data_IF_453773397027
#
_entry.id   IF_453773397027
#
_cell.length_a   1.000
_cell.length_b   1.000
_cell.length_c   1.000
_cell.angle_alpha   90.00
_cell.angle_beta   90.00
_cell.angle_gamma   90.00
#
_symmetry.space_group_name_H-M   'P 1'
#
loop_
_entity.id
_entity.type
_entity.pdbx_description
1 polymer ?
#
# COMPACT_ATOMS: atom_id res chain seq x y z
N UNK A 1 45.53 -5.71 -41.40
CA UNK A 1 44.54 -5.50 -40.64
C UNK A 1 44.33 -5.79 -39.68
N UNK A 2 44.76 -4.99 -38.53
CA UNK A 2 44.74 -5.76 -37.03
C UNK A 2 43.43 -4.86 -36.38
N UNK A 3 42.58 -5.61 -35.78
CA UNK A 3 41.25 -4.99 -34.92
C UNK A 3 41.84 -4.78 -33.33
N UNK A 4 41.85 -3.68 -32.92
CA UNK A 4 41.99 -3.57 -31.41
C UNK A 4 40.92 -3.84 -30.77
N UNK A 5 40.51 -4.85 -30.53
CA UNK A 5 39.29 -4.90 -29.11
C UNK A 5 39.69 -3.95 -28.03
N UNK A 6 38.78 -2.94 -27.75
CA UNK A 6 38.93 -2.71 -26.37
C UNK A 6 37.82 -3.02 -25.73
N UNK A 7 38.33 -3.63 -24.26
CA UNK A 7 37.17 -4.11 -23.54
C UNK A 7 36.95 -3.22 -22.36
N UNK A 8 35.56 -2.71 -22.65
CA UNK A 8 35.48 -1.87 -21.67
C UNK A 8 35.02 -2.54 -20.37
N UNK A 9 35.91 -2.12 -19.07
CA UNK A 9 35.77 -2.43 -17.73
C UNK A 9 34.43 -1.92 -17.35
N UNK A 10 33.20 -2.59 -16.89
CA UNK A 10 32.03 -1.62 -16.29
C UNK A 10 32.40 -1.62 -15.19
N UNK A 11 32.14 -0.63 -14.48
CA UNK A 11 31.95 -0.48 -13.19
C UNK A 11 31.09 -0.69 -12.52
N UNK A 12 30.43 -1.57 -11.60
CA UNK A 12 29.40 -2.14 -11.11
C UNK A 12 29.27 -1.16 -9.55
N UNK A 13 29.06 0.37 -9.59
CA UNK A 13 28.53 1.14 -8.34
C UNK A 13 27.55 0.51 -7.83
N UNK A 14 27.76 0.00 -6.62
CA UNK A 14 26.77 -1.08 -5.76
C UNK A 14 26.32 0.13 -5.39
N UNK A 15 24.92 0.73 -5.57
CA UNK A 15 24.01 1.45 -4.69
C UNK A 15 23.84 1.37 -3.42
N UNK A 16 23.94 2.15 -2.58
CA UNK A 16 23.85 1.31 -1.21
C UNK A 16 22.30 1.47 -1.16
N UNK A 17 21.69 0.19 -0.43
CA UNK A 17 20.35 0.29 -0.27
C UNK A 17 19.77 0.74 0.75
N UNK A 18 19.10 1.99 0.48
CA UNK A 18 18.48 3.03 1.24
C UNK A 18 17.52 2.42 2.16
N UNK A 19 17.71 1.80 3.18
CA UNK A 19 16.93 1.36 4.33
C UNK A 19 16.02 2.02 4.15
N UNK A 20 14.70 2.10 3.33
CA UNK A 20 13.70 2.97 4.01
C UNK A 20 13.43 3.09 5.68
N UNK A 21 13.81 3.79 6.30
CA UNK A 21 13.38 3.61 7.59
C UNK A 21 12.20 3.19 7.40
N UNK A 22 11.47 1.99 7.81
CA UNK A 22 10.25 1.22 8.18
C UNK A 22 9.22 1.84 9.17
N UNK A 23 8.93 3.28 8.98
CA UNK A 23 7.53 4.00 9.74
C UNK A 23 7.32 2.93 10.55
N UNK A 24 6.76 2.15 11.45
CA UNK A 24 6.29 1.25 11.86
C UNK A 24 4.83 1.90 11.51
N UNK A 25 4.03 1.09 11.06
CA UNK A 25 2.79 1.39 10.70
C UNK A 25 2.34 1.96 11.87
N UNK A 26 1.68 2.98 12.46
CA UNK A 26 0.34 3.23 13.20
C UNK A 26 -0.66 4.06 13.09
N UNK A 27 -1.69 3.40 13.35
CA UNK A 27 -2.95 4.09 13.08
C UNK A 27 -3.36 5.16 14.19
N UNK A 28 -4.03 6.18 13.51
CA UNK A 28 -4.86 7.32 14.75
C UNK A 28 -5.71 7.48 14.08
N UNK A 29 -6.69 8.61 15.05
CA UNK A 29 -7.90 9.16 14.45
C UNK A 29 -7.66 10.08 13.58
N UNK A 30 -7.06 10.82 13.44
CA UNK A 30 -6.05 11.92 12.23
C UNK A 30 -6.13 11.24 11.20
N UNK A 31 -5.39 10.14 10.86
CA UNK A 31 -5.13 9.55 10.12
C UNK A 31 -6.32 8.94 9.56
N UNK A 32 -7.13 8.25 10.08
CA UNK A 32 -8.37 7.63 9.68
C UNK A 32 -9.26 8.78 9.13
N UNK A 33 -9.61 9.58 9.26
CA UNK A 33 -10.39 10.90 9.14
C UNK A 33 -10.06 11.32 7.72
N UNK A 34 -8.70 11.90 7.64
CA UNK A 34 -8.34 12.14 5.94
C UNK A 34 -8.59 10.87 5.14
N UNK A 35 -9.10 9.88 5.13
CA UNK A 35 -9.62 8.77 4.51
C UNK A 35 -10.97 9.23 4.23
N UNK A 36 -11.49 9.45 2.34
CA UNK A 36 -13.16 9.13 2.68
C UNK A 36 -13.36 8.29 1.43
N UNK A 37 -14.80 8.55 1.17
CA UNK A 37 -15.26 7.21 0.44
C UNK A 37 -15.10 8.39 -1.24
N UNK A 38 -15.12 7.06 -1.86
CA UNK A 38 -14.53 7.31 -3.24
C UNK A 38 -13.11 6.92 -3.46
N UNK A 39 -12.15 7.34 -2.47
CA UNK A 39 -10.59 6.99 -2.14
C UNK A 39 -10.87 5.48 -2.80
N UNK A 40 -8.90 5.70 -3.79
CA UNK A 40 -8.83 4.31 -4.17
C UNK A 40 -7.55 3.98 -3.53
N UNK A 41 -7.36 2.73 -3.43
CA UNK A 41 -6.39 1.86 -1.91
C UNK A 41 -4.93 2.66 -1.81
N UNK A 42 -4.29 2.93 -2.84
CA UNK A 42 -3.04 4.09 -2.39
C UNK A 42 -3.40 5.20 -2.01
N UNK A 43 -4.58 5.50 -2.46
CA UNK A 43 -4.65 7.24 -1.37
C UNK A 43 -5.26 6.63 0.23
N UNK A 44 -6.09 5.94 0.32
CA UNK A 44 -6.02 5.65 1.62
C UNK A 44 -5.01 4.61 2.48
N UNK A 45 -3.96 4.31 1.81
CA UNK A 45 -2.66 3.77 2.14
C UNK A 45 -1.19 5.08 2.60
N UNK A 46 -1.72 5.62 2.10
CA UNK A 46 -1.16 7.44 1.89
C UNK A 46 -1.49 7.96 3.00
N UNK A 47 -2.79 8.00 2.96
CA UNK A 47 -3.82 9.18 4.19
C UNK A 47 -3.46 8.35 5.71
N UNK A 48 -3.47 6.69 5.62
CA UNK A 48 -2.44 5.80 7.01
C UNK A 48 -1.56 5.95 7.27
N UNK A 49 -0.44 5.85 6.17
CA UNK A 49 0.94 6.16 5.99
C UNK A 49 0.95 4.45 6.38
N UNK A 50 0.27 3.30 5.75
CA UNK A 50 0.19 2.05 6.17
C UNK A 50 -0.20 1.10 4.50
N UNK A 51 0.59 0.41 4.71
CA UNK A 51 0.09 -0.15 3.47
C UNK A 51 -1.28 -1.80 3.62
N UNK A 52 -2.38 -1.94 2.98
CA UNK A 52 -3.47 -1.94 2.75
C UNK A 52 -2.82 -3.68 2.06
N UNK A 53 -3.64 -4.52 3.15
CA UNK A 53 -3.36 -5.89 2.58
C UNK A 53 -4.73 -6.04 2.19
N UNK A 54 -5.27 -6.66 0.92
CA UNK A 54 -6.59 -7.21 0.67
C UNK A 54 -6.40 -8.61 1.19
N UNK A 55 -8.03 -8.85 1.41
CA UNK A 55 -7.91 -10.33 2.43
C UNK A 55 -9.32 -10.71 1.62
N UNK A 56 -10.21 -10.43 0.73
CA UNK A 56 -11.58 -11.00 0.21
C UNK A 56 -11.89 -9.94 -0.33
N UNK A 57 -12.27 -10.84 -1.68
CA UNK A 57 -13.20 -10.35 -2.83
C UNK A 57 -14.50 -11.15 -2.56
N UNK A 58 -15.56 -10.73 -2.96
CA UNK A 58 -16.89 -11.33 -2.64
C UNK A 58 -17.91 -10.69 -4.15
N UNK A 59 -18.88 -11.48 -4.44
CA UNK A 59 -19.62 -10.98 -5.74
C UNK A 59 -18.91 -11.24 -7.39
N UNK A 60 -19.68 -11.01 -8.02
CA UNK A 60 -19.13 -10.71 -9.47
C UNK A 60 -19.35 -9.91 -10.57
N UNK A 61 -18.36 -9.67 -11.31
CA UNK A 61 -18.88 -8.32 -12.05
C UNK A 61 -18.98 -6.65 -11.28
N UNK A 62 -19.93 -6.41 -12.21
CA UNK A 62 -20.58 -5.10 -11.18
C UNK A 62 -20.62 -5.08 -9.95
N UNK A 63 -21.02 -6.25 -9.36
CA UNK A 63 -21.67 -6.52 -8.26
C UNK A 63 -20.25 -6.87 -7.21
N UNK A 64 -19.25 -6.58 -7.72
CA UNK A 64 -17.57 -7.36 -6.84
C UNK A 64 -17.44 -6.46 -5.73
N UNK A 65 -17.04 -6.94 -5.04
CA UNK A 65 -16.56 -5.87 -4.00
C UNK A 65 -15.11 -6.19 -3.21
N UNK A 66 -14.37 -6.05 -2.83
CA UNK A 66 -12.69 -6.12 -2.24
C UNK A 66 -13.00 -5.71 -0.89
N UNK A 67 -12.33 -6.57 0.28
CA UNK A 67 -11.73 -6.04 1.69
C UNK A 67 -10.37 -5.66 1.75
N UNK A 68 -10.28 -4.47 2.31
CA UNK A 68 -8.67 -4.32 2.21
C UNK A 68 -8.60 -4.54 3.80
N UNK A 69 -7.19 -4.86 4.60
CA UNK A 69 -7.12 -4.82 6.15
C UNK A 69 -5.60 -4.01 6.45
N UNK A 70 -5.74 -3.43 7.57
CA UNK A 70 -4.91 -3.07 8.16
C UNK A 70 -4.86 -3.62 9.17
N UNK A 71 -3.94 -3.87 9.82
CA UNK A 71 -3.47 -4.16 11.58
C UNK A 71 -2.15 -3.38 11.79
N UNK A 72 -1.95 -2.30 12.98
CA UNK A 72 -1.12 -1.91 13.20
C UNK A 72 0.10 -1.91 14.43
N UNK A 73 1.08 -1.40 14.95
CA UNK A 73 2.04 -2.54 15.51
C UNK A 73 1.42 -2.53 16.87
N UNK A 74 0.22 -1.51 17.08
CA UNK A 74 -0.12 -1.52 18.17
C UNK A 74 -1.29 -2.51 18.26
N UNK A 75 -2.02 -3.64 17.65
CA UNK A 75 -3.36 -4.09 17.53
C UNK A 75 -4.65 -3.24 16.74
N UNK A 76 -4.42 -1.76 16.73
CA UNK A 76 -5.41 -1.49 15.88
C UNK A 76 -5.59 -1.75 14.88
N UNK A 77 -6.97 -2.01 14.06
CA UNK A 77 -7.38 -2.38 13.06
C UNK A 77 -8.20 -1.21 12.26
N UNK A 78 -7.67 -1.04 10.62
CA UNK A 78 -8.75 -0.57 9.84
C UNK A 78 -9.21 -1.04 8.76
N UNK A 79 -10.10 -1.48 8.55
CA UNK A 79 -11.04 -2.70 7.13
C UNK A 79 -11.55 -1.43 6.51
N UNK A 80 -11.25 -1.45 5.44
CA UNK A 80 -11.99 -1.13 3.72
C UNK A 80 -12.93 -2.00 3.19
N UNK A 81 -13.93 -1.63 3.16
CA UNK A 81 -14.40 -2.18 1.86
C UNK A 81 -14.73 -1.57 0.32
N UNK A 82 -14.39 -2.08 -0.63
CA UNK A 82 -13.72 -1.71 -2.13
C UNK A 82 -15.44 -1.84 -2.91
N UNK A 83 -16.02 -0.89 -3.35
CA UNK A 83 -16.82 -1.48 -4.58
C UNK A 83 -16.16 -2.28 -5.52
N UNK A 84 -17.07 -2.35 -6.88
CA UNK A 84 -16.42 -3.16 -7.90
C UNK A 84 -15.26 -2.16 -9.09
N UNK A 85 -16.01 -0.74 -9.08
CA UNK A 85 -14.77 0.07 -9.46
C UNK A 85 -13.67 0.20 -8.65
N UNK A 86 -13.21 -0.72 -7.92
CA UNK A 86 -12.09 -0.15 -6.75
C UNK A 86 -11.87 1.03 -6.07
N UNK A 87 -13.19 1.82 -5.62
CA UNK A 87 -13.23 3.02 -4.95
C UNK A 87 -13.64 2.60 -3.47
N UNK A 88 -13.31 3.45 -2.32
CA UNK A 88 -13.82 3.00 -0.73
C UNK A 88 -15.33 3.27 -0.77
N UNK A 89 -16.19 2.02 -0.47
CA UNK A 89 -17.74 2.45 -0.24
C UNK A 89 -17.88 2.80 1.42
N UNK A 90 -17.31 2.35 2.03
CA UNK A 90 -17.22 2.30 3.60
C UNK A 90 -16.34 1.68 4.16
N UNK A 91 -15.25 1.98 5.65
CA UNK A 91 -14.77 1.38 6.36
C UNK A 91 -15.34 1.06 7.87
N UNK A 92 -14.43 0.04 8.34
CA UNK A 92 -14.12 0.37 10.05
C UNK A 92 -13.20 0.47 10.68
N UNK A 93 -12.83 1.28 11.53
CA UNK A 93 -12.12 1.31 12.38
C UNK A 93 -11.67 1.02 13.43
N UNK A 94 -11.25 0.46 14.39
CA UNK A 94 -10.94 -0.27 15.87
C UNK A 94 -9.53 0.46 16.53
N UNK A 95 -9.71 1.13 17.55
CA UNK A 95 -8.54 1.41 17.99
C UNK A 95 -8.48 0.30 19.14
N UNK A 96 -7.14 -0.33 19.36
CA UNK A 96 -6.72 -1.05 20.70
C UNK A 96 -6.01 0.26 22.33
#
# INVERSE_FOLDING_TARGET
MLRMTLTAVGIVIAQPAISQSGSRCILTHEKVENVYQGSAPSSIEYALGCSLRKVSTSGFGESASSVYEVTDARGSTFTAIMNSAGRLRTYNFYMR
#
